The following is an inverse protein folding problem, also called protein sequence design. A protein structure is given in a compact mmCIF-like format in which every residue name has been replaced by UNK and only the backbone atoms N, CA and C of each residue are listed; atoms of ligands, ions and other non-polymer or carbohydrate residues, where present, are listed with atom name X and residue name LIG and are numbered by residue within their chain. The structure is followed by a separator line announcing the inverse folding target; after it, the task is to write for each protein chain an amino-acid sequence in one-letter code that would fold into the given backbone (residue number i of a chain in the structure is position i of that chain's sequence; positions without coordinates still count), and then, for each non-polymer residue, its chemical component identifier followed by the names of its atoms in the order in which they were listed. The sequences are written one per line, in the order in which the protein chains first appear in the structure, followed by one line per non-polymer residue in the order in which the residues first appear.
data_IF_980792255389
#
_entry.id   IF_980792255389
#
_cell.length_a   1.000
_cell.length_b   1.000
_cell.length_c   1.000
_cell.angle_alpha   90.00
_cell.angle_beta   90.00
_cell.angle_gamma   90.00
#
_symmetry.space_group_name_H-M   'P 1'
#
loop_
_entity.id
_entity.type
_entity.pdbx_description
1 polymer ?
#
# COMPACT_ATOMS: atom_id res chain seq x y z
N UNK A 1 -2.70 -3.37 -12.91
CA UNK A 1 -3.40 -3.30 -11.37
C UNK A 1 -1.94 -4.12 -10.70
N UNK A 2 -1.17 -3.86 -9.55
CA UNK A 2 -0.40 -3.98 -8.98
C UNK A 2 -0.70 -4.46 -7.31
N UNK A 3 0.00 -5.42 -7.14
CA UNK A 3 -0.41 -6.32 -5.73
C UNK A 3 0.80 -6.07 -5.14
N UNK A 4 1.15 -5.69 -3.77
CA UNK A 4 1.94 -5.92 -3.44
C UNK A 4 1.69 -6.35 -1.85
N UNK A 5 2.82 -7.18 -1.23
CA UNK A 5 2.91 -8.05 0.09
C UNK A 5 3.22 -6.84 0.73
N UNK A 6 3.07 -6.66 1.93
CA UNK A 6 3.12 -6.11 3.40
C UNK A 6 4.47 -7.02 4.09
N UNK A 7 4.98 -8.38 3.85
CA UNK A 7 5.74 -8.41 4.50
C UNK A 7 6.94 -8.08 3.49
N UNK A 8 7.04 -7.58 2.37
CA UNK A 8 8.38 -7.16 1.51
C UNK A 8 8.48 -6.01 1.93
N UNK A 9 8.21 -5.13 2.72
CA UNK A 9 8.19 -3.45 2.84
C UNK A 9 8.97 -3.46 4.22
N UNK A 10 9.78 -2.42 4.42
CA UNK A 10 10.61 -2.39 5.57
C UNK A 10 9.50 -1.42 6.63
N UNK A 11 8.59 -2.42 7.07
CA UNK A 11 7.97 -1.80 8.35
C UNK A 11 7.35 -2.84 9.20
N UNK A 12 8.00 -2.55 10.65
CA UNK A 12 7.15 -3.68 11.68
C UNK A 12 5.88 -3.49 11.96
N UNK A 13 5.25 -2.78 11.35
CA UNK A 13 3.85 -3.00 11.80
C UNK A 13 2.64 -2.54 10.63
N UNK A 14 1.90 -3.46 9.93
CA UNK A 14 1.50 -3.02 8.70
C UNK A 14 0.41 -2.12 8.93
N UNK A 15 0.09 -1.40 10.38
CA UNK A 15 -1.31 -0.48 10.23
C UNK A 15 -0.59 1.47 10.06
N UNK A 16 1.05 1.51 10.54
CA UNK A 16 1.46 2.29 9.90
C UNK A 16 1.31 2.18 8.00
N UNK A 17 1.76 1.43 7.45
CA UNK A 17 2.04 1.29 6.00
C UNK A 17 0.44 1.48 5.86
N UNK A 18 -1.00 1.00 6.42
CA UNK A 18 -2.14 1.44 5.83
C UNK A 18 -2.59 2.97 6.19
N UNK A 19 -2.07 3.02 7.36
CA UNK A 19 -2.04 4.89 7.73
C UNK A 19 -1.89 6.13 6.62
N UNK A 20 -0.41 5.16 6.14
CA UNK A 20 0.18 6.47 5.10
C UNK A 20 -0.85 6.21 3.86
N UNK A 21 -1.03 5.31 3.49
CA UNK A 21 -1.82 4.93 2.30
C UNK A 21 -3.17 6.09 2.41
N UNK A 22 -4.10 6.27 3.58
CA UNK A 22 -4.77 6.76 3.82
C UNK A 22 -4.84 8.39 3.83
N UNK A 23 -3.52 8.90 4.49
CA UNK A 23 -3.20 9.98 4.60
C UNK A 23 -2.65 10.80 3.31
N UNK A 24 -2.26 9.31 2.30
CA UNK A 24 -1.40 9.85 1.09
C UNK A 24 -2.10 10.03 -0.27
N UNK A 25 -3.24 8.68 -0.44
CA UNK A 25 -3.82 8.07 -1.51
C UNK A 25 -5.77 8.86 -0.89
N UNK A 26 -5.54 8.76 0.14
CA UNK A 26 -7.07 8.91 0.71
C UNK A 26 -7.85 7.54 1.10
N UNK A 27 -9.06 7.39 1.07
CA UNK A 27 -10.03 5.90 1.35
C UNK A 27 -9.52 5.32 0.52
N UNK A 28 -9.69 3.68 0.97
CA UNK A 28 -9.72 2.61 0.32
C UNK A 28 -10.63 2.29 -1.15
N UNK A 29 -10.71 1.94 -1.85
CA UNK A 29 -11.52 1.67 -2.73
C UNK A 29 -11.45 2.11 -4.25
N UNK A 30 -10.87 3.39 -4.17
CA UNK A 30 -10.37 4.36 -5.05
C UNK A 30 -9.05 3.49 -5.77
N UNK A 31 -7.78 4.15 -5.22
CA UNK A 31 -6.60 3.85 -5.59
C UNK A 31 -5.82 2.72 -5.38
N UNK A 32 -6.58 2.48 -4.57
CA UNK A 32 -6.15 1.29 -3.48
C UNK A 32 -6.71 0.51 -2.81
N UNK A 33 -6.53 -0.48 -2.27
CA UNK A 33 -7.51 -1.50 -1.58
C UNK A 33 -6.78 -2.39 -0.92
N UNK A 34 -7.54 -3.27 0.27
CA UNK A 34 -6.41 -4.27 0.79
C UNK A 34 -6.87 -5.37 -0.18
N UNK A 35 -6.47 -5.80 -0.04
CA UNK A 35 -7.10 -7.40 -1.25
C UNK A 35 -6.84 -8.71 0.18
N UNK A 36 -6.35 -8.69 1.38
CA UNK A 36 -5.87 -9.61 2.09
C UNK A 36 -5.32 -8.91 3.06
N UNK A 37 -5.16 -9.47 4.76
CA UNK A 37 -4.75 -9.12 5.69
C UNK A 37 -3.00 -8.42 5.42
N UNK A 38 -2.36 -9.24 4.34
CA UNK A 38 -1.09 -8.62 3.84
C UNK A 38 -1.02 -8.31 2.79
N UNK A 39 -1.89 -7.98 1.77
CA UNK A 39 -1.98 -7.59 0.51
C UNK A 39 -2.83 -6.81 0.57
N UNK A 40 -2.20 -5.84 -0.46
CA UNK A 40 -2.38 -4.17 -0.67
C UNK A 40 -2.55 -4.10 -2.56
N UNK A 41 -3.50 -3.76 -2.85
CA UNK A 41 -3.94 -3.78 -4.47
C UNK A 41 -3.83 -2.19 -5.08
N UNK A 42 -3.27 -1.97 -5.57
CA UNK A 42 -3.13 -0.51 -6.62
C UNK A 42 -3.75 -0.53 -7.74
N UNK A 43 -4.38 0.18 -8.24
CA UNK A 43 -4.97 0.71 -9.53
C UNK A 43 -3.54 0.93 -10.48
N UNK A 44 -2.77 1.74 -10.27
CA UNK A 44 -2.07 2.44 -10.78
C UNK A 44 -0.57 2.14 -10.67
N UNK A 45 0.47 1.33 -11.43
CA UNK A 45 1.68 1.14 -11.23
C UNK A 45 2.52 2.05 -10.34
N UNK A 46 2.32 3.13 -10.76
CA UNK A 46 3.04 4.97 -10.14
C UNK A 46 2.89 4.55 -8.39
N UNK A 47 1.85 4.86 -8.28
CA UNK A 47 1.26 4.53 -7.00
C UNK A 47 1.98 3.68 -5.86
N UNK A 48 1.87 2.21 -7.00
CA UNK A 48 2.28 1.00 -5.94
C UNK A 48 3.96 1.28 -6.06
N UNK A 49 4.52 2.23 -6.97
CA UNK A 49 6.05 2.04 -6.97
C UNK A 49 6.14 3.48 -5.60
N UNK A 50 5.10 4.48 -5.71
CA UNK A 50 5.52 5.29 -4.54
C UNK A 50 5.71 4.75 -2.78
N UNK A 51 5.18 3.63 -3.00
CA UNK A 51 4.45 3.12 -1.88
C UNK A 51 6.12 2.14 -1.45
N UNK A 52 5.93 1.40 -2.61
CA UNK A 52 7.32 0.90 -2.07
C UNK A 52 8.92 1.83 -2.14
N UNK A 53 8.76 2.75 -2.48
CA UNK A 53 9.72 4.09 -2.35
C UNK A 53 9.92 3.99 -0.90
N UNK A 54 8.97 4.73 -0.59
CA UNK A 54 8.83 5.42 0.76
C UNK A 54 8.88 4.12 1.74
N UNK A 55 8.50 2.77 1.51
CA UNK A 55 9.02 1.85 2.56
C UNK A 55 10.34 0.72 2.40
N UNK A 56 10.86 1.58 1.51
CA UNK A 56 12.29 0.72 1.32
C UNK A 56 13.23 0.93 2.12
#
# INVERSE_FOLDING_TARGET
MTIINLNNIKTNDARKAVNWLYETFGPAGDRWAMKDLTYVEFRKERDATLFLIHWS
#
